data_IF_311925565726
#
_entry.id   IF_311925565726
#
_cell.length_a   1.000
_cell.length_b   1.000
_cell.length_c   1.000
_cell.angle_alpha   90.00
_cell.angle_beta   90.00
_cell.angle_gamma   90.00
#
_symmetry.space_group_name_H-M   'P 1'
#
loop_
_entity.id
_entity.type
_entity.pdbx_description
1 polymer ?
#
# COMPACT_ATOMS: atom_id res chain seq x y z
N UNK A 1 16.65 -2.91 -3.81
CA UNK A 1 15.29 -3.97 -3.43
C UNK A 1 14.01 -2.90 -2.85
N UNK A 2 12.75 -3.62 -4.38
CA UNK A 2 11.70 -2.83 -3.68
C UNK A 2 11.06 -3.79 -2.93
N UNK A 3 10.08 -2.65 -1.90
CA UNK A 3 9.02 -2.72 -1.01
C UNK A 3 8.12 -1.84 -1.29
N UNK A 4 7.19 -2.71 -0.80
CA UNK A 4 5.53 -2.37 -0.79
C UNK A 4 4.80 -1.91 0.64
N UNK A 5 4.13 -0.78 0.73
CA UNK A 5 3.54 -0.59 1.73
C UNK A 5 1.77 -0.27 1.73
N UNK A 6 1.32 -1.10 2.08
CA UNK A 6 -0.41 -0.78 2.62
C UNK A 6 -1.06 -0.30 3.48
N UNK A 7 -1.28 0.70 3.60
CA UNK A 7 -1.69 1.51 4.32
C UNK A 7 -3.02 1.54 4.65
N UNK A 8 -3.61 1.26 5.74
CA UNK A 8 -5.23 0.66 5.68
C UNK A 8 -6.06 1.09 7.23
N UNK A 9 -7.37 0.56 7.84
CA UNK A 9 -7.54 0.77 9.04
C UNK A 9 -8.65 -0.14 9.30
N UNK A 10 -9.25 -0.68 10.36
CA UNK A 10 -9.87 -1.83 10.39
C UNK A 10 -11.51 -1.02 9.90
N UNK A 11 -11.43 -0.10 10.51
CA UNK A 11 -13.06 0.85 9.86
C UNK A 11 -13.11 1.14 8.77
N UNK A 12 -11.90 0.90 7.87
CA UNK A 12 -11.98 1.53 6.24
C UNK A 12 -12.60 0.33 5.49
N UNK A 13 -13.38 0.83 5.03
CA UNK A 13 -14.63 -0.36 4.19
C UNK A 13 -13.82 -0.29 3.14
N UNK A 14 -13.47 0.36 1.79
CA UNK A 14 -12.60 -0.13 0.92
C UNK A 14 -11.56 -0.80 1.07
N UNK A 15 -10.77 -0.37 2.40
CA UNK A 15 -9.47 -1.33 2.50
C UNK A 15 -10.03 -2.76 2.92
N UNK A 16 -11.43 -2.98 3.25
CA UNK A 16 -11.58 -4.25 3.52
C UNK A 16 -12.01 -5.40 2.01
N UNK A 17 -12.26 -4.06 1.35
CA UNK A 17 -12.09 -5.09 -0.48
C UNK A 17 -11.24 -4.65 -0.88
N UNK A 18 -9.54 -4.31 -0.46
CA UNK A 18 -8.47 -4.32 -1.59
C UNK A 18 -7.77 -5.06 -0.69
N UNK A 19 -7.70 -5.05 0.74
CA UNK A 19 -6.86 -6.41 1.36
C UNK A 19 -6.52 -8.17 0.71
N UNK A 20 -7.72 -8.65 0.33
CA UNK A 20 -7.45 -9.75 -0.08
C UNK A 20 -6.96 -9.70 -1.77
N UNK A 21 -6.50 -8.44 -1.97
CA UNK A 21 -6.15 -8.33 -4.00
C UNK A 21 -4.50 -8.65 -2.99
N UNK A 22 -4.21 -7.32 -1.88
CA UNK A 22 -2.89 -7.48 -2.04
C UNK A 22 -2.26 -8.38 -1.11
N UNK A 23 -3.14 -9.05 -0.40
CA UNK A 23 -2.83 -10.43 0.24
C UNK A 23 -2.71 -11.59 -1.15
N UNK A 24 -3.30 -11.51 -2.04
CA UNK A 24 -2.75 -12.26 -3.43
C UNK A 24 -1.38 -12.05 -3.76
N UNK A 25 -1.33 -10.70 -3.48
CA UNK A 25 0.33 -10.14 -4.21
C UNK A 25 1.49 -10.82 -3.17
N UNK A 26 1.42 -11.01 -2.41
CA UNK A 26 2.41 -11.37 -1.05
C UNK A 26 3.51 -12.46 -1.51
N UNK A 27 2.83 -12.95 -2.26
CA UNK A 27 3.65 -14.43 -3.13
C UNK A 27 4.73 -13.35 -4.31
N UNK A 28 4.19 -12.26 -5.19
CA UNK A 28 5.40 -12.08 -5.66
C UNK A 28 5.85 -10.86 -5.45
N UNK A 29 5.89 -10.03 -4.62
CA UNK A 29 6.44 -8.78 -3.72
C UNK A 29 6.49 -8.66 -2.65
N UNK A 30 7.28 -8.27 -1.67
CA UNK A 30 7.51 -7.78 -0.63
C UNK A 30 6.26 -6.84 -0.39
N UNK A 31 5.26 -7.29 0.45
CA UNK A 31 4.34 -6.24 0.84
C UNK A 31 3.97 -5.83 2.55
N UNK A 32 4.35 -4.50 3.29
CA UNK A 32 3.82 -4.44 4.77
C UNK A 32 2.92 -3.93 4.67
N UNK A 33 1.94 -4.48 5.40
CA UNK A 33 0.33 -3.81 5.90
C UNK A 33 0.96 -3.33 7.26
N UNK A 34 0.38 -1.81 6.91
CA UNK A 34 0.37 -1.16 7.89
C UNK A 34 -0.85 -0.35 8.24
N UNK A 35 -1.56 -0.64 9.84
CA UNK A 35 -2.39 -0.18 10.14
C UNK A 35 -2.41 1.09 10.81
N UNK A 36 -2.83 1.85 9.71
CA UNK A 36 -2.60 3.92 10.69
C UNK A 36 -3.11 4.06 12.06
N UNK A 37 -3.90 3.59 12.63
CA UNK A 37 -4.82 3.58 13.77
C UNK A 37 -3.31 3.11 14.99
N UNK A 38 -2.58 2.34 14.72
CA UNK A 38 -2.05 1.47 15.20
C UNK A 38 -0.53 2.25 14.93
N UNK A 39 0.51 2.55 13.40
CA UNK A 39 1.38 2.88 13.11
C UNK A 39 1.27 4.54 12.37
N UNK A 40 0.39 5.45 13.65
CA UNK A 40 0.33 6.56 12.71
C UNK A 40 1.59 7.43 12.36
N UNK A 41 2.82 6.89 13.25
CA UNK A 41 3.69 8.06 13.05
C UNK A 41 4.38 7.10 11.75
N UNK A 42 4.39 6.22 11.37
CA UNK A 42 4.72 5.28 9.76
C UNK A 42 3.95 5.88 8.75
N UNK A 43 2.27 6.30 8.87
CA UNK A 43 1.83 6.99 7.81
C UNK A 43 2.27 8.19 7.64
N UNK A 44 2.89 9.48 9.02
CA UNK A 44 2.77 10.33 8.95
C UNK A 44 4.34 10.19 8.02
N UNK A 45 5.07 9.69 8.30
CA UNK A 45 7.11 9.68 7.23
C UNK A 45 6.76 9.79 6.20
N UNK A 46 5.38 8.83 6.16
CA UNK A 46 5.85 8.73 4.61
C UNK A 46 4.27 9.57 3.56
N UNK A 47 3.89 10.32 4.82
CA UNK A 47 3.16 11.45 3.99
C UNK A 47 1.55 10.99 3.85
N UNK A 48 1.22 9.72 4.25
CA UNK A 48 0.01 9.33 3.89
C UNK A 48 -1.25 9.57 4.61
N UNK A 49 -1.69 10.27 4.18
CA UNK A 49 -3.44 11.11 5.10
C UNK A 49 -4.34 10.47 4.19
N UNK A 50 -5.13 9.88 3.08
CA UNK A 50 -5.83 8.88 2.93
C UNK A 50 -5.57 7.30 2.68
N UNK A 51 -6.79 7.07 3.15
CA UNK A 51 -6.39 5.00 3.24
C UNK A 51 -8.05 4.74 2.07
N UNK A 52 -7.47 3.45 1.76
CA UNK A 52 -6.23 3.07 1.34
C UNK A 52 -5.38 3.85 0.46
N UNK A 53 -3.87 3.32 0.34
CA UNK A 53 -2.97 3.92 -0.07
C UNK A 53 -1.94 2.89 -0.27
N UNK A 54 -1.36 2.54 -1.28
CA UNK A 54 -0.34 1.95 -1.59
C UNK A 54 0.98 2.50 -2.25
N UNK A 55 2.30 2.30 -1.28
CA UNK A 55 3.28 2.51 -1.91
C UNK A 55 4.75 2.15 -2.17
N UNK A 56 4.94 2.11 -3.39
CA UNK A 56 6.25 1.83 -3.88
C UNK A 56 7.32 2.26 -3.63
N UNK A 57 8.28 1.37 -2.79
CA UNK A 57 9.68 2.24 -2.57
C UNK A 57 11.04 1.30 -2.65
N UNK A 58 11.79 2.04 -3.52
CA UNK A 58 13.12 1.40 -4.04
C UNK A 58 14.29 2.55 -3.25
N UNK A 59 15.23 1.74 -2.73
CA UNK A 59 16.24 2.85 -2.30
C UNK A 59 15.79 3.82 -1.05
N UNK A 60 15.18 3.61 -0.32
CA UNK A 60 14.14 4.24 0.33
C UNK A 60 13.68 5.45 0.06
N UNK A 61 13.14 5.42 -1.26
CA UNK A 61 12.40 6.63 -1.62
C UNK A 61 11.08 6.00 -2.35
N UNK A 62 9.99 6.87 -2.31
CA UNK A 62 8.94 7.05 -3.19
C UNK A 62 8.95 6.73 -4.54
N UNK A 63 8.97 5.35 -5.11
CA UNK A 63 8.51 5.59 -6.68
C UNK A 63 7.37 5.18 -7.71
N UNK A 64 6.47 4.94 -6.50
CA UNK A 64 4.92 5.22 -6.91
C UNK A 64 3.82 5.09 -5.79
N UNK A 65 2.83 6.01 -6.68
CA UNK A 65 1.79 6.26 -5.74
C UNK A 65 0.48 5.55 -5.92
N UNK A 66 -0.33 4.95 -5.09
CA UNK A 66 -1.69 4.83 -5.52
C UNK A 66 -2.38 4.82 -4.01
N UNK A 67 -3.62 5.18 -4.57
CA UNK A 67 -4.88 5.59 -3.80
C UNK A 67 -6.27 5.28 -4.03
N UNK A 68 -7.37 4.96 -3.17
CA UNK A 68 -8.56 4.38 -3.37
C UNK A 68 -9.01 3.86 -4.17
N UNK A 69 -9.75 4.11 -5.57
CA UNK A 69 -10.01 3.24 -6.42
C UNK A 69 -8.96 3.00 -7.47
N UNK A 70 -7.80 3.51 -7.23
CA UNK A 70 -7.14 3.95 -8.23
C UNK A 70 -6.37 2.53 -7.93
N UNK A 71 -6.09 2.12 -6.77
CA UNK A 71 -5.64 0.29 -6.42
C UNK A 71 -6.53 -0.86 -6.98
N UNK A 72 -6.03 -1.48 -8.20
CA UNK A 72 -6.50 -2.70 -8.41
C UNK A 72 -4.97 -3.67 -8.49
N UNK A 73 -5.26 -5.04 -8.71
CA UNK A 73 -4.18 -5.89 -8.53
C UNK A 73 -3.52 -5.17 -9.61
N UNK A 74 -4.07 -5.00 -10.73
CA UNK A 74 -3.11 -4.93 -12.12
C UNK A 74 -2.37 -3.36 -12.17
N UNK A 75 -3.11 -2.42 -11.28
CA UNK A 75 -2.15 -1.41 -11.18
C UNK A 75 -1.30 -1.24 -9.98
N UNK A 76 -1.33 -1.91 -9.63
CA UNK A 76 -0.15 -2.43 -8.04
C UNK A 76 0.67 -3.08 -8.76
N UNK A 77 0.51 -4.15 -9.28
CA UNK A 77 1.42 -5.09 -10.38
C UNK A 77 2.22 -4.28 -11.42
N UNK A 78 1.46 -3.27 -12.41
CA UNK A 78 2.24 -2.35 -13.15
C UNK A 78 3.21 -1.08 -12.28
N UNK A 79 2.66 -0.72 -11.02
CA UNK A 79 3.84 0.06 -10.54
C UNK A 79 5.11 -0.50 -9.78
N UNK A 80 4.93 -1.58 -9.68
CA UNK A 80 5.60 -2.41 -9.00
C UNK A 80 6.70 -2.89 -10.17
N UNK A 81 6.77 -3.05 -11.11
CA UNK A 81 7.20 -3.15 -12.36
C UNK A 81 8.03 -2.22 -13.38
N UNK A 82 7.85 -0.95 -12.89
CA UNK A 82 8.68 -0.19 -13.18
C UNK A 82 9.89 -0.11 -12.63
#
# INVERSE_FOLDING_TARGET
MKQVLYFSAEWCGPCKMIKPIMQSLQSQMSITFIDVDVSAETAKTWSVRNIPTVLVIQKGMVTGRLAGNAITKEAVINLYNK
#
